data_IF_637328680952
#
_entry.id   IF_637328680952
#
_cell.length_a   1.000
_cell.length_b   1.000
_cell.length_c   1.000
_cell.angle_alpha   90.00
_cell.angle_beta   90.00
_cell.angle_gamma   90.00
#
_symmetry.space_group_name_H-M   'P 1'
#
loop_
_entity.id
_entity.type
_entity.pdbx_description
1 polymer ?
#
# COMPACT_ATOMS: atom_id res chain seq x y z
N UNK A 1 -16.63 0.90 -5.59
CA UNK A 1 -15.21 0.66 -6.50
C UNK A 1 -14.07 0.26 -5.87
N UNK A 2 -13.77 -0.20 -6.23
CA UNK A 2 -11.97 -0.42 -6.05
C UNK A 2 -10.77 0.09 -6.62
N UNK A 3 -9.77 0.48 -6.98
CA UNK A 3 -8.62 0.53 -7.71
C UNK A 3 -7.40 -0.93 -6.91
N UNK A 4 -7.48 -1.45 -7.61
CA UNK A 4 -5.83 -2.23 -7.49
C UNK A 4 -4.36 -1.80 -7.79
N UNK A 5 -3.63 -2.13 -6.84
CA UNK A 5 -2.14 -1.79 -7.16
C UNK A 5 -1.32 -2.99 -6.52
N UNK A 6 -0.60 -3.47 -7.21
CA UNK A 6 0.12 -4.87 -6.77
C UNK A 6 1.48 -4.51 -6.47
N UNK A 7 2.04 -5.02 -5.37
CA UNK A 7 3.11 -4.54 -4.71
C UNK A 7 4.52 -5.68 -4.51
N UNK A 8 5.93 -5.06 -5.27
CA UNK A 8 6.75 -6.25 -5.31
C UNK A 8 7.66 -5.77 -4.15
N UNK A 9 7.47 -6.17 -3.15
CA UNK A 9 8.47 -6.39 -1.99
C UNK A 9 10.00 -6.77 -1.91
N UNK A 10 10.59 -6.62 -1.11
CA UNK A 10 11.81 -7.07 -0.91
C UNK A 10 12.44 -6.11 0.44
N UNK A 11 13.24 -6.83 1.05
CA UNK A 11 14.33 -6.55 2.52
C UNK A 11 14.71 -5.38 1.56
N UNK A 12 15.10 -3.99 2.65
CA UNK A 12 16.50 -2.79 1.91
C UNK A 12 17.50 -3.62 2.42
N UNK A 13 18.43 -2.57 1.39
CA UNK A 13 19.75 -2.77 1.59
C UNK A 13 20.50 -3.02 3.37
N UNK A 14 19.62 -2.02 4.06
CA UNK A 14 19.95 -1.28 5.58
C UNK A 14 19.28 -2.62 6.15
N UNK A 15 18.53 -3.50 6.10
CA UNK A 15 18.21 -4.63 6.33
C UNK A 15 16.83 -4.23 7.26
N UNK A 16 16.39 -2.66 7.39
CA UNK A 16 15.55 -2.51 8.03
C UNK A 16 14.23 -2.35 7.73
N UNK A 17 13.96 -1.99 6.39
CA UNK A 17 12.84 -1.61 5.55
C UNK A 17 12.49 -2.19 4.09
N UNK A 18 11.04 -2.49 3.51
CA UNK A 18 10.65 -2.81 2.73
C UNK A 18 11.18 -1.87 1.34
N UNK A 19 11.85 -2.26 0.29
CA UNK A 19 11.93 -1.70 -0.64
C UNK A 19 10.62 -2.05 -1.89
N UNK A 20 9.92 -0.90 -2.29
CA UNK A 20 8.76 -1.29 -3.04
C UNK A 20 9.20 -0.67 -4.06
N UNK A 21 8.00 -1.56 -5.20
CA UNK A 21 7.81 -1.49 -6.89
C UNK A 21 6.18 -1.45 -6.87
N UNK A 22 5.60 -0.62 -7.38
CA UNK A 22 4.24 -0.55 -7.86
C UNK A 22 3.88 -0.98 -9.16
N UNK A 23 2.59 -1.74 -9.76
CA UNK A 23 2.15 -2.13 -10.64
C UNK A 23 0.77 -2.48 -10.69
N UNK A 24 0.25 -1.93 -12.46
CA UNK A 24 -1.04 -2.08 -11.84
C UNK A 24 -1.45 -3.65 -12.26
N UNK A 25 -0.84 -4.82 -12.60
CA UNK A 25 -0.77 -5.83 -12.42
C UNK A 25 -0.23 -6.62 -11.51
N UNK A 26 -0.81 -8.10 -11.25
CA UNK A 26 -0.15 -9.12 -10.02
C UNK A 26 1.48 -9.62 -11.50
N UNK A 27 1.27 -9.25 -12.15
CA UNK A 27 2.59 -10.18 -13.25
C UNK A 27 3.78 -9.07 -13.25
N UNK A 28 3.80 -8.29 -12.08
CA UNK A 28 4.50 -6.94 -12.74
C UNK A 28 5.38 -6.54 -13.90
N UNK A 29 4.42 -6.37 -14.40
CA UNK A 29 4.86 -6.14 -16.34
C UNK A 29 4.26 -4.55 -16.66
N UNK A 30 3.31 -3.95 -16.11
CA UNK A 30 2.80 -2.40 -15.82
C UNK A 30 3.07 -1.66 -14.58
N UNK A 31 4.30 -1.08 -14.66
CA UNK A 31 5.05 -0.61 -13.08
C UNK A 31 4.40 1.02 -13.44
N UNK A 32 4.15 1.30 -12.00
CA UNK A 32 3.70 2.46 -11.81
C UNK A 32 4.62 3.30 -10.91
N UNK A 33 4.92 4.47 -12.05
CA UNK A 33 6.22 5.40 -11.86
C UNK A 33 6.22 6.05 -10.72
N UNK A 34 7.51 6.08 -9.68
CA UNK A 34 7.48 6.12 -8.14
C UNK A 34 6.65 5.62 -7.86
N UNK A 35 6.05 6.48 -6.23
CA UNK A 35 5.55 6.32 -5.27
C UNK A 35 4.24 6.96 -5.04
N UNK A 36 4.10 7.86 -6.11
CA UNK A 36 2.71 8.61 -5.73
C UNK A 36 1.76 7.66 -6.91
N UNK A 37 0.42 7.43 -5.91
CA UNK A 37 -0.40 6.41 -6.65
C UNK A 37 -1.66 7.24 -7.16
N UNK A 38 -1.97 7.19 -7.98
CA UNK A 38 -2.88 8.16 -8.82
C UNK A 38 -4.04 6.76 -9.05
N UNK A 39 -5.73 7.32 -8.30
CA UNK A 39 -6.37 6.65 -8.29
C UNK A 39 -7.93 7.35 -8.94
N UNK A 40 -9.16 6.83 -9.46
CA UNK A 40 -10.33 7.86 -10.03
C UNK A 40 -10.99 8.40 -8.31
N UNK A 41 -11.03 9.26 -8.60
CA UNK A 41 -11.84 10.09 -7.66
C UNK A 41 -13.38 9.22 -7.17
N UNK A 42 -13.73 8.44 -8.17
CA UNK A 42 -14.69 7.38 -7.78
C UNK A 42 -14.90 6.21 -7.00
N UNK A 43 -12.83 5.78 -6.87
CA UNK A 43 -12.97 4.13 -6.67
C UNK A 43 -12.71 4.63 -4.47
N UNK A 44 -13.45 3.86 -4.47
CA UNK A 44 -13.71 4.49 -2.99
C UNK A 44 -12.35 3.28 -2.04
N UNK A 45 -11.91 2.78 -2.64
CA UNK A 45 -10.34 2.28 -1.75
C UNK A 45 -9.70 2.11 -2.82
N UNK A 46 -8.21 2.10 -2.46
CA UNK A 46 -7.19 1.33 -3.50
C UNK A 46 -6.67 0.11 -2.36
N UNK A 47 -6.55 -1.02 -3.06
CA UNK A 47 -6.47 -2.42 -2.91
C UNK A 47 -4.85 -2.26 -2.78
N UNK A 48 -4.09 -2.63 -1.79
CA UNK A 48 -3.04 -3.02 -2.28
C UNK A 48 -2.46 -4.63 -1.82
N UNK A 49 -2.59 -5.54 -3.31
CA UNK A 49 -1.87 -7.14 -3.51
C UNK A 49 -0.11 -7.05 -3.81
N UNK A 50 -0.26 -8.11 -3.95
CA UNK A 50 1.27 -8.66 -4.03
C UNK A 50 1.56 -9.03 -5.50
N UNK A 51 2.55 -8.47 -5.96
CA UNK A 51 2.76 -8.74 -6.97
C UNK A 51 3.83 -10.58 -7.14
N UNK A 52 3.88 -10.72 -8.10
CA UNK A 52 3.84 -12.14 -8.03
C UNK A 52 5.49 -12.89 -7.86
N UNK A 53 6.10 -11.68 -8.51
CA UNK A 53 7.71 -11.47 -8.21
C UNK A 53 8.02 -10.85 -6.45
N UNK A 54 7.11 -10.89 -5.38
CA UNK A 54 7.12 -10.41 -4.10
C UNK A 54 8.25 -11.31 -3.49
N UNK A 55 8.96 -11.13 -2.58
CA UNK A 55 9.85 -12.00 -1.50
C UNK A 55 9.33 -11.69 0.02
N UNK A 56 8.55 -10.42 -0.04
CA UNK A 56 7.80 -10.74 1.32
C UNK A 56 6.53 -10.60 1.21
N UNK A 57 5.45 -11.05 2.50
CA UNK A 57 4.50 -11.05 2.85
C UNK A 57 4.01 -10.07 3.46
N UNK A 58 2.30 -9.51 2.71
CA UNK A 58 1.31 -8.30 2.81
C UNK A 58 0.86 -8.26 4.55
N UNK A 59 1.33 -7.69 5.40
CA UNK A 59 0.68 -8.15 6.41
C UNK A 59 -0.61 -7.28 6.99
N UNK A 60 -0.65 -5.89 6.56
CA UNK A 60 -1.29 -4.60 6.81
C UNK A 60 -0.83 -3.88 6.40
N UNK A 61 -1.65 -2.59 6.63
CA UNK A 61 -0.75 -1.00 6.74
C UNK A 61 -1.25 0.02 7.38
N UNK A 62 -0.75 0.83 7.49
CA UNK A 62 -1.13 2.33 7.98
C UNK A 62 -1.49 3.50 7.25
N UNK A 63 -2.53 4.21 7.50
CA UNK A 63 -2.71 5.41 6.42
C UNK A 63 -2.92 6.85 7.19
N UNK A 64 -2.47 7.72 6.62
CA UNK A 64 -3.15 8.63 7.03
C UNK A 64 -3.07 10.36 6.26
N UNK A 65 -4.34 10.92 5.92
CA UNK A 65 -4.24 11.96 5.06
C UNK A 65 -3.35 12.94 5.54
N UNK A 66 -2.75 13.10 4.51
CA UNK A 66 -1.52 14.05 4.41
C UNK A 66 -2.69 15.35 4.84
N UNK A 67 -1.69 16.51 5.73
CA UNK A 67 -2.25 17.44 5.94
C UNK A 67 -3.27 17.58 7.12
N UNK A 68 -3.83 16.74 7.38
CA UNK A 68 -4.61 15.95 9.21
C UNK A 68 -3.85 16.56 10.15
N UNK A 69 -4.31 16.59 11.17
CA UNK A 69 -3.74 16.50 12.63
C UNK A 69 -3.07 15.22 13.13
N UNK A 70 -2.23 15.53 13.15
CA UNK A 70 -0.74 14.06 13.66
C UNK A 70 -2.00 13.32 14.71
N UNK A 71 -2.37 11.91 14.06
CA UNK A 71 -2.90 10.82 15.47
C UNK A 71 -3.01 10.07 14.78
N UNK A 72 -2.85 8.48 15.25
CA UNK A 72 -3.35 7.35 14.74
C UNK A 72 -4.44 6.67 15.54
N UNK A 73 -5.13 6.16 15.04
CA UNK A 73 -6.62 5.02 15.70
C UNK A 73 -6.92 3.49 14.92
N UNK A 74 -7.68 3.20 15.36
CA UNK A 74 -8.09 1.67 14.41
C UNK A 74 -8.79 2.21 13.50
N UNK A 75 -9.29 3.26 13.06
CA UNK A 75 -9.69 3.17 11.59
C UNK A 75 -8.62 3.70 10.67
N UNK A 76 -7.53 4.00 11.00
CA UNK A 76 -6.20 4.43 10.20
C UNK A 76 -5.41 2.62 10.45
N UNK A 77 -5.50 1.62 10.61
CA UNK A 77 -4.98 0.32 10.45
C UNK A 77 -6.04 -0.54 9.80
N UNK A 78 -5.33 -0.81 9.06
CA UNK A 78 -5.91 -1.97 8.16
C UNK A 78 -4.89 -3.24 7.97
N UNK A 79 -5.65 -4.14 8.57
CA UNK A 79 -4.85 -5.61 8.51
C UNK A 79 -4.92 -6.23 6.86
N UNK A 80 -3.79 -7.39 6.50
CA UNK A 80 -4.47 -8.16 5.41
C UNK A 80 -5.02 -8.85 5.56
N UNK A 81 -6.22 -9.03 4.17
CA UNK A 81 -7.04 -9.96 4.56
C UNK A 81 -6.10 -11.61 4.03
N UNK A 82 -7.07 -12.53 3.65
CA UNK A 82 -6.82 -14.52 3.67
C UNK A 82 -5.71 -14.24 2.29
N UNK A 83 -6.25 -12.98 1.52
CA UNK A 83 -5.32 -13.37 0.22
C UNK A 83 -4.25 -11.82 0.32
N UNK A 84 -3.80 -12.06 1.35
CA UNK A 84 -2.79 -10.34 1.40
C UNK A 84 -2.91 -9.41 0.79
N UNK A 85 -3.86 -9.04 0.69
CA UNK A 85 -4.59 -7.47 0.20
C UNK A 85 -4.83 -6.62 1.45
N UNK A 86 -4.41 -5.24 1.14
CA UNK A 86 -5.00 -4.80 1.79
C UNK A 86 -5.78 -2.93 1.59
N UNK A 87 -6.63 -3.47 1.80
CA UNK A 87 -7.61 -2.04 1.26
C UNK A 87 -7.76 -0.40 2.41
N UNK A 88 -6.55 0.61 1.46
CA UNK A 88 -6.84 1.91 2.14
C UNK A 88 -7.73 2.24 0.98
N UNK A 89 -8.87 2.60 2.35
CA UNK A 89 -9.97 3.67 2.35
C UNK A 89 -10.08 5.11 1.60
N UNK A 90 -10.60 5.31 0.30
CA UNK A 90 -10.66 6.81 -0.18
C UNK A 90 -12.18 7.62 0.07
N UNK A 91 -12.31 8.16 -0.17
CA UNK A 91 -13.90 9.23 0.14
C UNK A 91 -14.11 9.63 -1.27
N UNK A 92 -15.08 9.39 -1.81
CA UNK A 92 -15.88 9.43 -3.33
C UNK A 92 -16.06 10.47 -3.64
N UNK A 93 -16.52 11.59 -2.53
CA UNK A 93 -16.85 12.81 -3.13
C UNK A 93 -16.08 14.28 -2.97
N UNK A 94 -14.74 14.09 -2.30
CA UNK A 94 -13.18 14.87 -2.59
C UNK A 94 -11.71 14.60 -2.76
N UNK A 95 -11.16 15.25 -3.18
CA UNK A 95 -9.91 15.05 -3.28
C UNK A 95 -9.15 15.20 -2.02
N UNK A 96 -8.32 13.97 -1.96
CA UNK A 96 -7.00 13.67 -0.32
C UNK A 96 -6.20 13.02 -0.93
N UNK A 97 -5.17 13.27 -0.56
CA UNK A 97 -3.68 12.16 -0.16
C UNK A 97 -3.68 12.23 0.88
N UNK A 98 -3.70 10.38 0.83
CA UNK A 98 -3.06 9.69 2.26
C UNK A 98 -1.71 8.97 2.31
N UNK A 99 -0.62 9.52 2.95
CA UNK A 99 0.34 8.42 3.30
C UNK A 99 0.22 7.29 3.55
N UNK A 100 0.61 6.33 3.08
CA UNK A 100 0.33 4.68 3.78
C UNK A 100 1.84 4.21 3.88
N UNK A 101 1.98 3.56 5.17
CA UNK A 101 3.06 2.46 5.59
C UNK A 101 2.29 0.74 5.22
N UNK A 102 2.73 0.31 4.33
CA UNK A 102 3.21 -1.06 4.24
C UNK A 102 3.50 -2.03 4.99
N UNK A 103 2.98 -2.62 5.87
CA UNK A 103 4.05 -3.56 6.73
C UNK A 103 3.97 -5.29 5.66
N UNK A 104 5.35 -5.43 5.74
CA UNK A 104 5.77 -6.85 5.30
C UNK A 104 6.32 -7.54 6.45
N UNK A 105 6.18 -9.05 6.16
CA UNK A 105 6.74 -9.89 7.06
C UNK A 105 7.53 -10.56 6.14
N UNK A 106 8.52 -11.68 6.49
CA UNK A 106 9.09 -13.43 5.70
C UNK A 106 8.35 -14.30 5.70
N UNK A 107 8.16 -14.46 4.85
CA UNK A 107 7.23 -15.73 4.42
C UNK A 107 7.15 -17.27 5.15
N UNK A 108 6.51 -17.75 5.46
CA UNK A 108 6.20 -18.89 7.07
C UNK A 108 6.93 -18.90 8.25
N UNK A 109 7.51 -17.56 8.04
CA UNK A 109 8.09 -17.58 9.70
C UNK A 109 8.01 -15.60 9.84
N UNK A 110 7.55 -15.28 10.48
CA UNK A 110 7.63 -13.76 11.24
C UNK A 110 9.27 -13.89 11.68
N UNK A 111 9.96 -13.60 11.02
CA UNK A 111 11.32 -13.12 11.47
C UNK A 111 11.76 -11.80 12.11
N UNK A 112 11.60 -10.85 11.34
CA UNK A 112 10.83 -9.26 11.36
C UNK A 112 9.69 -8.87 10.33
N UNK A 113 9.24 -7.28 11.32
CA UNK A 113 8.64 -6.73 10.16
C UNK A 113 9.26 -5.78 9.74
N UNK A 114 8.89 -5.28 8.35
CA UNK A 114 9.55 -4.79 7.45
C UNK A 114 8.40 -3.65 7.20
N UNK A 115 8.52 -2.50 7.52
CA UNK A 115 7.78 -1.12 7.08
C UNK A 115 8.04 -0.64 5.64
N UNK A 116 7.07 -0.20 4.72
CA UNK A 116 7.61 0.51 3.71
C UNK A 116 7.91 2.13 4.12
N UNK A 117 8.54 2.61 3.34
CA UNK A 117 8.80 4.27 3.25
C UNK A 117 7.43 5.02 2.49
N UNK A 118 6.69 4.26 2.17
CA UNK A 118 5.96 5.09 0.66
C UNK A 118 5.29 3.56 0.76
N UNK A 119 3.76 3.84 -0.17
CA UNK A 119 3.32 5.18 -1.07
C UNK A 119 2.26 6.22 -0.27
N UNK A 120 2.62 7.40 -1.47
CA UNK A 120 1.12 8.05 -1.24
C UNK A 120 -0.15 7.57 -1.91
N UNK A 121 -0.98 7.45 -1.89
CA UNK A 121 -2.12 7.84 -2.80
C UNK A 121 -3.58 9.29 -2.84
N UNK A 122 -3.81 9.14 -3.67
CA UNK A 122 -3.98 10.50 -4.07
C UNK A 122 -5.37 10.60 -5.18
N UNK A 123 -6.42 10.60 -4.43
CA UNK A 123 -7.62 10.18 -5.33
C UNK A 123 -8.14 11.09 -6.54
N UNK A 124 -7.40 11.66 -7.61
CA UNK A 124 -7.73 12.52 -8.07
C UNK A 124 -8.57 12.13 -9.60
N UNK A 125 -8.55 12.95 -10.82
CA UNK A 125 -9.73 12.44 -11.82
C UNK A 125 -8.90 11.98 -12.94
N UNK A 126 -7.53 11.19 -12.66
CA UNK A 126 -6.68 10.97 -13.52
C UNK A 126 -7.19 9.32 -14.24
#
# INVERSE_FOLDING_TARGET
MSYNVYVEASISTDGNFADCKYFKDRAATQPIAGSEIHIPTTSGACIFGQADTTALLLIGATFKTIGSAPGMNASNFCPANDENEVAVTMPTDSVITKGVVLLFSTAGSVENLYPSSDPQVMNDSH
#
